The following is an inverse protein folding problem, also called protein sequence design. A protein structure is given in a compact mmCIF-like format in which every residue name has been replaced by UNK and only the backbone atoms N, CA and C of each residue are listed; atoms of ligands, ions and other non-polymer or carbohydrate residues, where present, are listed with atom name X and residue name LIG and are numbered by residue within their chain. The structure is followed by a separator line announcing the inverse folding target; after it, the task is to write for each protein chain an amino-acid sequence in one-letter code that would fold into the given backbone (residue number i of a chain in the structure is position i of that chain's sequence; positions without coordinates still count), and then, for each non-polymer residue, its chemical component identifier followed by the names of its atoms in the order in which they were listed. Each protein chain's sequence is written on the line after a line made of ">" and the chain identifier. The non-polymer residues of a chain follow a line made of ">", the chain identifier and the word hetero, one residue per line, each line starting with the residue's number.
data_IF_692221061550
#
_entry.id   IF_692221061550
#
_cell.length_a   1.000
_cell.length_b   1.000
_cell.length_c   1.000
_cell.angle_alpha   90.00
_cell.angle_beta   90.00
_cell.angle_gamma   90.00
#
_symmetry.space_group_name_H-M   'P 1'
#
loop_
_entity.id
_entity.type
_entity.pdbx_description
1 polymer ?
#
# COMPACT_ATOMS: atom_id res chain seq x y z
N UNK A 1 16.07 -14.50 -22.35
CA UNK A 1 15.53 -13.77 -21.24
C UNK A 1 15.54 -14.25 -20.28
N UNK A 2 15.79 -14.29 -18.75
CA UNK A 2 15.46 -14.96 -17.63
C UNK A 2 14.12 -15.26 -17.29
N UNK A 3 13.81 -16.64 -16.95
CA UNK A 3 12.57 -16.59 -17.08
C UNK A 3 11.83 -15.89 -15.81
N UNK A 4 12.47 -16.07 -14.89
CA UNK A 4 12.38 -15.26 -13.40
C UNK A 4 12.11 -13.77 -13.13
N UNK A 5 12.52 -13.25 -14.15
CA UNK A 5 12.63 -11.97 -14.29
C UNK A 5 11.36 -11.22 -15.06
N UNK A 6 10.82 -12.20 -15.64
CA UNK A 6 10.34 -11.49 -16.46
C UNK A 6 8.86 -11.99 -15.83
N UNK A 7 8.61 -13.12 -15.10
CA UNK A 7 7.56 -13.66 -13.96
C UNK A 7 7.81 -12.48 -12.80
N UNK A 8 8.70 -11.84 -12.40
CA UNK A 8 9.20 -10.61 -11.44
C UNK A 8 7.73 -9.99 -11.85
N UNK A 9 8.53 -9.14 -13.10
CA UNK A 9 7.58 -8.35 -13.29
C UNK A 9 6.12 -8.22 -14.10
N UNK A 10 6.16 -9.60 -14.28
CA UNK A 10 4.15 -9.45 -14.59
C UNK A 10 3.57 -10.42 -13.15
N UNK A 11 4.14 -10.15 -12.36
CA UNK A 11 3.50 -10.25 -10.67
C UNK A 11 3.24 -8.65 -10.40
N UNK A 12 4.38 -8.25 -10.38
CA UNK A 12 4.80 -7.21 -10.01
C UNK A 12 3.51 -5.76 -10.15
N UNK A 13 3.31 -5.97 -11.80
CA UNK A 13 2.11 -5.17 -12.80
C UNK A 13 0.56 -5.76 -12.07
N UNK A 14 0.81 -6.52 -11.76
CA UNK A 14 -0.85 -7.57 -11.15
C UNK A 14 -1.01 -7.26 -9.76
N UNK A 15 0.15 -7.30 -9.00
CA UNK A 15 0.28 -6.95 -7.43
C UNK A 15 -0.14 -5.22 -7.25
N UNK A 16 0.55 -4.58 -8.43
CA UNK A 16 0.04 -3.12 -8.12
C UNK A 16 -1.04 -2.45 -8.56
N UNK A 17 -1.43 -3.15 -9.25
CA UNK A 17 -2.68 -2.99 -10.00
C UNK A 17 -3.88 -3.31 -8.94
N UNK A 18 -3.49 -4.65 -7.93
CA UNK A 18 -4.43 -4.82 -7.38
C UNK A 18 -4.81 -4.11 -5.97
N UNK A 19 -3.61 -3.73 -5.56
CA UNK A 19 -3.34 -2.46 -4.60
C UNK A 19 -3.43 -1.46 -5.04
N UNK A 20 -3.99 -0.91 -5.82
CA UNK A 20 -4.30 0.75 -6.49
C UNK A 20 -5.79 0.38 -6.85
N UNK A 21 -6.14 -0.62 -7.35
CA UNK A 21 -7.69 -1.01 -8.05
C UNK A 21 -8.35 -1.04 -6.41
N UNK A 22 -7.99 -2.18 -5.38
CA UNK A 22 -8.90 -2.51 -3.91
C UNK A 22 -8.84 -0.93 -3.49
N UNK A 23 -8.31 0.18 -3.70
CA UNK A 23 -8.68 1.13 -2.96
C UNK A 23 -10.21 1.96 -3.07
N UNK A 24 -10.42 1.01 -4.45
CA UNK A 24 -11.79 1.88 -5.05
C UNK A 24 -12.66 1.96 -3.85
N UNK A 25 -12.95 0.55 -3.13
CA UNK A 25 -13.94 0.24 -1.98
C UNK A 25 -12.58 -0.20 -1.30
N UNK A 26 -12.79 0.33 0.09
CA UNK A 26 -12.09 0.18 1.36
C UNK A 26 -12.46 -1.10 1.87
N UNK A 27 -13.63 -1.66 1.99
CA UNK A 27 -14.28 -2.63 3.08
C UNK A 27 -13.72 -3.78 1.95
N UNK A 28 -14.63 -3.61 0.86
CA UNK A 28 -14.80 -4.74 0.28
C UNK A 28 -13.22 -5.28 -0.49
N UNK A 29 -12.44 -4.05 -1.15
CA UNK A 29 -10.93 -3.77 -1.95
C UNK A 29 -10.23 -4.18 -0.89
N UNK A 30 -10.64 -4.41 0.25
CA UNK A 30 -9.58 -5.51 0.83
C UNK A 30 -8.78 -7.38 0.34
N UNK A 31 -9.99 -7.46 0.14
CA UNK A 31 -9.77 -8.68 -0.43
C UNK A 31 -9.25 -8.71 -2.23
N UNK A 32 -9.23 -7.58 -2.40
CA UNK A 32 -8.28 -7.05 -3.18
C UNK A 32 -6.73 -7.05 -3.29
N UNK A 33 -6.85 -5.98 -2.19
CA UNK A 33 -5.32 -5.36 -1.42
C UNK A 33 -4.36 -6.45 -0.93
N UNK A 34 -5.26 -7.50 -0.14
CA UNK A 34 -4.50 -8.64 0.31
C UNK A 34 -3.10 -9.47 -0.14
N UNK A 35 -4.11 -10.15 -1.92
CA UNK A 35 -3.50 -10.46 -2.57
C UNK A 35 -2.70 -9.66 -3.24
N UNK A 36 -3.02 -8.31 -3.65
CA UNK A 36 -2.27 -7.43 -4.01
C UNK A 36 -0.65 -7.08 -3.51
N UNK A 37 -0.74 -7.33 -2.21
CA UNK A 37 0.84 -7.02 -1.38
C UNK A 37 0.95 -8.58 -1.20
N UNK A 38 0.70 -9.30 -0.67
CA UNK A 38 1.54 -10.93 -1.29
C UNK A 38 2.36 -10.83 -2.89
N UNK A 39 1.35 -10.37 -3.77
CA UNK A 39 2.15 -10.56 -5.35
C UNK A 39 2.51 -10.29 -5.44
N UNK A 40 3.20 -8.80 -4.41
CA UNK A 40 3.74 -7.44 -4.76
C UNK A 40 5.49 -7.98 -3.85
N UNK A 41 4.82 -8.61 -2.69
CA UNK A 41 6.10 -9.33 -1.71
C UNK A 41 6.90 -10.84 -2.83
N UNK A 42 6.11 -11.18 -3.70
CA UNK A 42 6.57 -12.14 -4.35
C UNK A 42 7.48 -11.74 -5.45
N UNK A 43 7.12 -10.56 -6.19
CA UNK A 43 7.54 -10.34 -7.17
C UNK A 43 8.76 -9.42 -6.54
N UNK A 44 9.14 -8.88 -5.46
CA UNK A 44 10.27 -8.46 -4.72
C UNK A 44 11.18 -9.34 -4.77
N UNK A 45 10.60 -10.51 -4.03
CA UNK A 45 11.97 -11.72 -3.84
C UNK A 45 11.91 -12.14 -5.21
N UNK A 46 11.15 -12.41 -6.35
CA UNK A 46 11.63 -13.05 -7.39
C UNK A 46 13.01 -12.12 -8.20
N UNK A 47 12.60 -10.85 -8.05
CA UNK A 47 13.35 -9.68 -8.81
C UNK A 47 14.69 -9.38 -7.85
N UNK A 48 14.89 -10.10 -6.83
CA UNK A 48 16.30 -9.47 -5.55
C UNK A 48 15.85 -7.79 -5.73
N UNK A 49 14.79 -7.47 -5.14
CA UNK A 49 14.77 -6.34 -5.28
C UNK A 49 15.26 -5.81 -3.92
N UNK A 50 16.28 -4.38 -4.47
CA UNK A 50 16.65 -3.54 -2.70
C UNK A 50 15.58 -3.52 -1.19
N UNK A 51 14.44 -3.20 -1.66
CA UNK A 51 13.37 -2.55 -0.88
C UNK A 51 12.57 -3.51 -0.40
N UNK A 52 12.75 -4.89 -0.83
CA UNK A 52 11.53 -6.46 -0.53
C UNK A 52 11.35 -5.88 0.57
N UNK A 53 12.10 -5.19 1.58
CA UNK A 53 11.52 -5.26 3.12
C UNK A 53 10.40 -4.27 3.14
N UNK A 54 10.12 -3.60 2.40
CA UNK A 54 8.68 -2.43 2.39
C UNK A 54 8.12 -3.92 1.37
N UNK A 55 7.69 -4.62 0.76
CA UNK A 55 6.89 -5.17 0.41
C UNK A 55 6.21 -6.21 1.26
N UNK A 56 7.55 -7.02 2.24
CA UNK A 56 6.65 -7.48 3.18
C UNK A 56 6.30 -7.27 4.53
N UNK A 57 7.01 -5.91 4.68
CA UNK A 57 5.88 -5.29 6.03
C UNK A 57 4.73 -5.13 5.75
N UNK A 58 4.52 -4.10 4.21
CA UNK A 58 2.39 -4.32 3.63
C UNK A 58 2.09 -5.16 3.51
N UNK A 59 2.88 -6.30 3.43
CA UNK A 59 1.62 -7.38 3.19
C UNK A 59 1.64 -8.66 4.63
N UNK A 60 2.91 -7.97 5.34
CA UNK A 60 1.97 -8.26 7.05
C UNK A 60 0.70 -7.75 7.41
N UNK A 61 1.19 -6.13 7.49
CA UNK A 61 0.52 -5.10 7.87
C UNK A 61 -1.24 -6.04 7.53
N UNK A 62 -1.00 -5.61 6.28
CA UNK A 62 -2.32 -6.02 5.50
C UNK A 62 -3.50 -7.04 5.58
N UNK A 63 -2.28 -8.29 6.02
CA UNK A 63 -2.87 -9.53 6.38
C UNK A 63 -3.20 -9.57 8.17
N UNK A 64 -2.56 -8.79 8.63
CA UNK A 64 -3.35 -8.13 10.26
C UNK A 64 -4.70 -7.44 9.92
N UNK A 65 -4.40 -6.48 9.00
CA UNK A 65 -5.84 -5.79 9.18
C UNK A 65 -7.04 -6.03 8.50
N UNK A 66 -6.97 -7.45 7.41
CA UNK A 66 -7.49 -8.15 7.15
C UNK A 66 -8.19 -9.20 7.96
N UNK A 67 -7.48 -9.98 9.17
CA UNK A 67 -8.10 -10.35 10.25
C UNK A 67 -8.36 -9.47 11.12
N UNK A 68 -8.37 -8.37 11.41
CA UNK A 68 -9.07 -7.55 12.02
C UNK A 68 -10.62 -7.13 11.74
N UNK A 69 -10.46 -6.74 10.75
CA UNK A 69 -12.15 -6.45 9.90
C UNK A 69 -12.80 -7.37 9.99
N UNK A 70 -12.13 -8.71 9.84
CA UNK A 70 -12.96 -9.89 10.20
C UNK A 70 -13.50 -10.38 11.63
N UNK A 71 -12.32 -10.47 12.49
CA UNK A 71 -12.99 -10.30 13.80
C UNK A 71 -14.04 -9.33 14.27
N UNK A 72 -14.03 -8.01 13.86
CA UNK A 72 -15.29 -6.92 13.61
C UNK A 72 -16.81 -7.28 13.53
N UNK A 73 -16.58 -8.11 11.95
CA UNK A 73 -17.49 -8.38 11.59
C UNK A 73 -18.17 -9.81 12.48
N UNK A 74 -17.70 -10.16 13.25
CA UNK A 74 -17.91 -11.22 14.20
C UNK A 74 -18.14 -10.88 15.52
N UNK A 75 -18.09 -9.35 15.58
CA UNK A 75 -18.42 -8.63 17.36
C UNK A 75 -19.13 -7.92 16.92
N UNK A 76 -20.25 -7.78 15.71
CA UNK A 76 -21.50 -7.14 15.44
C UNK A 76 -21.20 -6.27 14.58
N UNK A 77 -19.84 -5.52 13.57
CA UNK A 77 -19.02 -4.77 12.75
C UNK A 77 -19.47 -3.73 13.74
N UNK A 78 -19.45 -2.00 12.90
CA UNK A 78 -18.38 -0.94 13.35
C UNK A 78 -19.81 -0.70 14.40
N UNK A 79 -19.64 0.09 15.41
CA UNK A 79 -20.51 0.36 16.78
C UNK A 79 -21.70 -0.50 17.38
N UNK A 80 -21.12 -1.84 17.30
CA UNK A 80 -21.70 -3.32 17.91
C UNK A 80 -21.68 -2.99 19.38
N UNK A 81 -22.77 -4.09 20.01
CA UNK A 81 -23.15 -4.32 21.73
C UNK A 81 -22.05 -4.77 21.72
N UNK A 82 -20.44 -4.81 21.42
CA UNK A 82 -19.72 -5.44 22.65
C UNK A 82 -19.39 -4.02 23.22
N UNK A 83 -18.73 -3.72 24.87
CA UNK A 83 -18.25 -3.31 25.39
C UNK A 83 -16.91 -2.88 24.86
N UNK A 84 -16.04 -2.85 24.03
CA UNK A 84 -15.09 -3.05 23.50
C UNK A 84 -15.11 -1.90 22.45
N UNK A 85 -16.38 -1.71 21.72
CA UNK A 85 -16.51 -0.89 20.37
C UNK A 85 -17.47 0.75 20.84
N UNK A 86 -17.53 0.61 22.17
CA UNK A 86 -18.00 1.57 22.85
C UNK A 86 -16.63 2.74 23.47
N UNK A 87 -15.38 2.15 23.08
CA UNK A 87 -14.51 2.95 23.32
C UNK A 87 -13.67 3.85 21.85
N UNK A 88 -13.25 4.99 22.09
CA UNK A 88 -12.97 5.20 20.45
C UNK A 88 -11.21 4.96 20.53
N UNK A 89 -10.56 4.71 20.87
CA UNK A 89 -9.14 3.58 21.43
C UNK A 89 -9.32 3.11 20.24
N UNK A 90 -10.65 1.50 20.16
CA UNK A 90 -10.64 0.79 18.92
C UNK A 90 -10.14 0.84 17.39
N UNK A 91 -10.50 2.56 16.96
CA UNK A 91 -9.91 2.91 16.41
C UNK A 91 -8.41 2.66 15.83
N UNK A 92 -7.72 2.67 16.60
CA UNK A 92 -6.24 2.19 16.85
C UNK A 92 -6.00 1.09 15.63
N UNK A 93 -6.91 -0.15 16.25
CA UNK A 93 -6.73 -1.25 15.86
C UNK A 93 -6.86 -1.26 14.07
N UNK A 94 -7.12 0.19 13.60
CA UNK A 94 -7.93 0.10 12.18
C UNK A 94 -6.85 0.75 11.27
N UNK A 95 -5.31 0.92 12.36
CA UNK A 95 -4.14 2.14 11.63
C UNK A 95 -3.29 1.05 10.98
N UNK A 96 -3.49 -0.41 10.93
CA UNK A 96 -2.70 -1.06 10.34
C UNK A 96 -2.88 -1.47 9.21
N UNK A 97 -4.37 -0.87 8.70
CA UNK A 97 -5.15 -1.06 6.87
C UNK A 97 -4.08 0.01 6.39
N UNK A 98 -4.45 1.51 6.79
CA UNK A 98 -3.76 2.43 5.44
C UNK A 98 -2.74 2.64 5.42
N UNK A 99 -1.77 1.95 6.95
CA UNK A 99 -0.61 2.14 6.73
C UNK A 99 0.46 1.31 5.67
N UNK A 100 -0.15 -0.03 6.14
CA UNK A 100 0.03 -1.16 5.22
C UNK A 100 0.01 -0.76 3.59
N UNK A 101 -0.99 -0.19 3.68
CA UNK A 101 -1.61 -0.09 1.90
C UNK A 101 -0.48 0.91 1.36
N UNK A 102 -0.43 2.42 2.70
CA UNK A 102 0.61 3.11 1.59
C UNK A 102 1.86 2.43 1.36
N UNK A 103 2.48 1.53 2.42
CA UNK A 103 3.76 0.88 2.64
C UNK A 103 3.10 0.09 0.95
N UNK A 104 2.04 -0.56 0.80
CA UNK A 104 1.98 -1.66 -0.84
C UNK A 104 2.18 -0.53 -1.36
N UNK A 105 1.86 0.69 -1.82
CA UNK A 105 1.47 1.35 -2.89
C UNK A 105 3.13 2.03 -3.09
N UNK A 106 3.92 1.96 -2.17
CA UNK A 106 5.52 2.73 -2.06
C UNK A 106 6.47 1.48 -2.30
N UNK A 107 6.00 0.35 -1.98
CA UNK A 107 6.71 -0.94 -2.45
C UNK A 107 6.35 -1.27 -3.62
N UNK A 108 5.40 -1.01 -4.64
CA UNK A 108 5.04 -1.28 -5.65
C UNK A 108 5.76 -0.43 -6.67
N UNK A 109 6.10 0.44 -6.44
CA UNK A 109 6.72 1.99 -6.93
C UNK A 109 7.96 1.35 -6.82
N UNK A 110 8.88 1.29 -5.79
CA UNK A 110 9.75 0.67 -6.01
C UNK A 110 10.32 -0.58 -6.61
N UNK A 111 9.45 -1.62 -6.53
CA UNK A 111 9.82 -3.07 -7.37
C UNK A 111 9.54 -2.43 -8.87
N UNK A 112 8.62 -1.90 -9.05
CA UNK A 112 8.18 -1.47 -10.49
C UNK A 112 9.68 -0.80 -11.12
N UNK A 113 9.91 0.32 -10.26
CA UNK A 113 11.15 1.16 -10.90
C UNK A 113 12.47 0.39 -10.95
N UNK A 114 12.71 -0.66 -10.35
CA UNK A 114 13.92 -1.76 -10.47
C UNK A 114 13.66 -2.42 -10.86
N UNK A 115 12.54 -3.21 -11.87
CA UNK A 115 12.01 -4.56 -12.13
C UNK A 115 11.79 -3.63 -13.95
N UNK A 116 11.81 -2.47 -14.09
CA UNK A 116 11.90 -2.03 -15.49
C UNK A 116 12.52 -0.76 -15.73
N UNK A 117 14.04 -0.43 -16.34
CA UNK A 117 14.84 0.37 -16.42
C UNK A 117 14.06 1.67 -17.53
N UNK A 118 12.68 1.47 -18.08
CA UNK A 118 11.84 2.45 -19.01
C UNK A 118 11.21 3.27 -18.57
N UNK A 119 11.04 4.36 -19.47
CA UNK A 119 9.95 5.69 -19.11
C UNK A 119 8.85 5.26 -18.56
N UNK A 120 8.09 4.19 -19.36
CA UNK A 120 6.90 4.09 -18.69
C UNK A 120 6.88 3.19 -17.95
N UNK A 121 7.68 2.39 -17.14
CA UNK A 121 7.59 2.17 -15.85
C UNK A 121 7.31 3.41 -14.97
N UNK A 122 7.92 4.04 -15.15
CA UNK A 122 8.07 5.68 -14.02
C UNK A 122 6.55 6.25 -14.11
N UNK A 123 6.07 6.37 -15.44
CA UNK A 123 4.70 6.95 -15.97
C UNK A 123 3.90 6.14 -15.17
N UNK A 124 3.92 4.90 -14.72
CA UNK A 124 2.82 3.69 -14.64
C UNK A 124 3.15 3.60 -13.00
N UNK A 125 4.27 4.15 -12.56
CA UNK A 125 4.75 4.28 -11.08
C UNK A 125 3.87 5.47 -10.43
N UNK A 126 4.46 6.21 -11.43
CA UNK A 126 3.84 7.79 -10.92
C UNK A 126 1.99 8.23 -10.77
N UNK A 127 1.61 7.53 -12.12
CA UNK A 127 0.28 7.36 -11.99
C UNK A 127 -0.87 6.83 -10.77
N UNK A 128 -0.11 5.21 -10.32
CA UNK A 128 -0.49 4.85 -9.03
C UNK A 128 -0.02 5.64 -7.68
N UNK A 129 0.62 6.49 -7.65
CA UNK A 129 1.04 7.25 -6.54
C UNK A 129 -0.13 8.54 -6.52
N UNK A 130 -0.47 9.43 -8.03
CA UNK A 130 -1.27 10.41 -7.90
C UNK A 130 -2.46 9.25 -7.19
N UNK A 131 -3.23 8.37 -8.13
CA UNK A 131 -4.39 7.93 -7.61
C UNK A 131 -4.27 7.45 -6.33
N UNK A 132 -3.22 6.86 -5.16
CA UNK A 132 -2.85 6.95 -4.03
C UNK A 132 -3.60 8.16 -3.39
N UNK A 133 -2.62 9.10 -3.85
CA UNK A 133 -2.93 9.98 -3.46
C UNK A 133 -4.67 10.80 -3.11
N UNK A 134 -4.96 10.92 -4.54
CA UNK A 134 -6.44 11.27 -4.93
C UNK A 134 -7.18 10.69 -3.64
N UNK A 135 -7.18 9.47 -4.02
CA UNK A 135 -8.37 8.49 -2.94
C UNK A 135 -7.78 8.42 -0.88
N UNK A 136 -6.84 8.56 -1.12
CA UNK A 136 -6.88 9.48 0.68
C UNK A 136 -7.52 10.44 0.82
N UNK A 137 -7.35 11.60 -0.01
CA UNK A 137 -8.54 12.75 -0.01
C UNK A 137 -10.05 12.21 -0.37
N UNK A 138 -10.29 10.98 -0.61
CA UNK A 138 -11.72 10.33 -0.48
C UNK A 138 -12.07 9.76 0.53
N UNK A 139 -10.89 9.01 1.39
CA UNK A 139 -11.50 8.71 2.53
C UNK A 139 -11.36 9.27 3.75
N UNK A 140 -10.75 10.53 3.65
CA UNK A 140 -10.91 11.86 4.32
C UNK A 140 -12.89 12.77 4.28
N UNK A 141 -13.19 12.41 3.75
CA UNK A 141 -14.45 12.46 3.57
C UNK A 141 -15.53 11.28 4.24
N UNK A 142 -15.38 10.05 4.95
CA UNK A 142 -15.64 9.11 5.86
C UNK A 142 -15.53 10.12 7.16
N UNK A 143 -16.30 10.71 8.08
CA UNK A 143 -16.36 11.32 8.83
C UNK A 143 -16.48 10.73 10.28
N UNK A 144 -15.70 9.70 10.49
CA UNK A 144 -15.27 8.63 11.39
C UNK A 144 -13.82 9.14 12.03
N UNK A 145 -13.21 9.23 10.92
CA UNK A 145 -11.26 9.73 11.68
C UNK A 145 -10.87 11.20 12.05
N UNK A 146 -10.35 10.99 13.08
CA UNK A 146 -10.24 12.25 14.27
C UNK A 146 -9.19 12.96 12.96
N UNK A 147 -9.36 14.32 12.72
CA UNK A 147 -8.32 15.24 11.96
C UNK A 147 -7.00 15.54 12.14
N UNK A 148 -6.62 14.59 13.47
CA UNK A 148 -4.73 14.40 13.62
C UNK A 148 -4.23 13.24 12.89
N UNK A 149 -5.08 12.23 12.67
CA UNK A 149 -4.71 11.16 12.06
C UNK A 149 -4.70 11.23 10.27
N UNK A 150 -5.81 12.21 9.85
CA UNK A 150 -5.27 12.60 8.68
C UNK A 150 -4.26 13.39 8.50
N UNK A 151 -4.02 14.36 8.89
CA UNK A 151 -2.53 15.11 9.20
C UNK A 151 -1.58 14.21 9.24
N UNK A 152 -1.59 13.11 10.21
CA UNK A 152 -0.22 12.17 10.42
C UNK A 152 -0.73 11.37 8.73
N UNK A 153 -1.37 10.91 8.49
CA UNK A 153 -1.21 10.38 6.83
C UNK A 153 -0.81 11.21 5.85
N UNK A 154 -1.30 12.13 5.76
CA UNK A 154 -0.68 12.78 4.53
C UNK A 154 0.47 13.54 4.56
N UNK A 155 1.22 13.83 6.11
CA UNK A 155 2.40 14.14 5.98
C UNK A 155 3.37 12.38 5.84
N UNK A 156 2.73 11.49 5.99
CA UNK A 156 3.36 9.90 5.74
C UNK A 156 3.44 9.94 4.25
N UNK A 157 2.08 10.22 3.73
CA UNK A 157 2.18 10.31 1.95
C UNK A 157 3.03 11.30 1.50
N UNK A 158 2.94 12.28 1.64
CA UNK A 158 4.03 13.25 1.45
C UNK A 158 5.71 12.83 1.64
N UNK A 159 5.71 12.38 2.62
CA UNK A 159 7.16 11.50 2.92
C UNK A 159 7.48 10.74 2.14
N UNK A 160 6.56 9.60 1.76
CA UNK A 160 6.98 8.66 0.73
C UNK A 160 7.32 9.14 -0.57
N UNK A 161 6.62 10.36 -0.92
CA UNK A 161 6.45 11.04 -2.34
C UNK A 161 8.09 11.42 -2.27
N UNK A 162 8.70 12.27 -1.53
CA UNK A 162 9.91 12.81 -1.38
C UNK A 162 10.84 11.50 -0.80
N UNK A 163 10.35 10.56 -0.45
CA UNK A 163 11.81 9.47 -0.59
C UNK A 163 11.44 9.11 -2.07
N UNK A 164 10.34 8.75 -2.55
CA UNK A 164 10.81 8.75 -3.86
C UNK A 164 11.32 9.51 -4.94
N UNK A 165 10.95 10.95 -4.14
CA UNK A 165 12.02 12.25 -5.44
C UNK A 165 13.07 11.89 -5.06
N UNK A 166 13.60 12.05 -3.47
CA UNK A 166 15.27 12.03 -3.65
C UNK A 166 16.07 11.08 -3.66
N UNK A 167 15.18 9.32 -3.97
CA UNK A 167 15.68 8.53 -4.32
C UNK A 167 15.99 8.55 -5.88
N UNK A 168 15.16 9.27 -6.71
CA UNK A 168 16.07 9.90 -8.03
C UNK A 168 16.78 10.91 -7.79
N UNK A 169 17.16 11.61 -7.01
CA UNK A 169 18.10 12.60 -7.10
C UNK A 169 19.48 11.54 -6.92
N UNK A 170 19.02 10.23 -5.99
CA UNK A 170 20.53 9.40 -5.48
C UNK A 170 21.12 8.71 -6.74
N UNK A 171 19.75 7.75 -7.39
CA UNK A 171 20.31 7.50 -8.54
C UNK A 171 20.81 7.70 -10.02
N UNK A 172 20.25 8.97 -10.18
CA UNK A 172 20.90 10.21 -11.28
C UNK A 172 22.04 10.90 -10.63
N UNK A 173 22.70 10.71 -9.66
CA UNK A 173 23.97 11.06 -9.42
C UNK A 173 25.01 9.74 -9.59
N UNK A 174 24.26 8.59 -9.34
CA UNK A 174 24.95 7.31 -9.60
C UNK A 174 24.73 6.83 -10.83
N UNK A 175 24.65 7.72 -12.30
CA UNK A 175 24.98 7.20 -13.08
C UNK A 175 25.68 8.20 -14.07
N UNK A 176 26.03 9.03 -13.59
CA UNK A 176 27.13 10.59 -14.09
C UNK A 176 28.48 10.76 -13.35
#
# INVERSE_FOLDING_TARGET
>A
MNKRLLAAKIVAIAGFCAVVLGCFDPMEGVLLIVPGTVLLALSAWLGKTPQRWLAYVACILMVISFAFLCLLTALGGFGGNAPLLHSKWWALLLLPYPVGWMMGVASGVCTLTTLFTGMAARIVSGFGVVIAVLFLVRLAMFRLVPLWIFIAVLLFGLLCILAVLTWEKVCSKRNG
#
